data_IF_463570602325
#
_entry.id   IF_463570602325
#
_cell.length_a   1.000
_cell.length_b   1.000
_cell.length_c   1.000
_cell.angle_alpha   90.00
_cell.angle_beta   90.00
_cell.angle_gamma   90.00
#
_symmetry.space_group_name_H-M   'P 1'
#
loop_
_entity.id
_entity.type
_entity.pdbx_description
1 polymer ?
#
# COMPACT_ATOMS: atom_id res chain seq x y z
N UNK A 1 14.98 7.86 2.59
CA UNK A 1 15.20 9.26 1.47
C UNK A 1 16.44 9.06 0.44
N UNK A 2 17.25 9.92 0.84
CA UNK A 2 18.28 10.36 -0.38
C UNK A 2 19.02 9.11 -0.58
N UNK A 3 19.70 8.21 0.65
CA UNK A 3 19.70 7.41 0.19
C UNK A 3 19.02 6.28 -0.88
N UNK A 4 18.27 6.08 -1.32
CA UNK A 4 16.96 5.43 -1.64
C UNK A 4 16.82 3.63 -1.60
N UNK A 5 17.27 3.82 0.09
CA UNK A 5 17.28 2.34 0.64
C UNK A 5 16.07 1.84 0.19
N UNK A 6 14.94 2.12 0.07
CA UNK A 6 13.28 1.57 0.12
C UNK A 6 13.43 0.85 -0.99
N UNK A 7 13.95 1.63 -2.22
CA UNK A 7 14.11 1.03 -3.71
C UNK A 7 14.84 0.38 -4.06
N UNK A 8 16.27 0.40 -3.29
CA UNK A 8 17.54 0.05 -3.93
C UNK A 8 17.76 -1.30 -3.20
N UNK A 9 17.52 -1.50 -1.67
CA UNK A 9 17.56 -2.32 -0.82
C UNK A 9 16.31 -2.93 -0.57
N UNK A 10 15.51 -3.03 0.22
CA UNK A 10 14.32 -3.37 1.23
C UNK A 10 13.30 -3.54 -0.22
N UNK A 11 13.42 -3.05 -1.37
CA UNK A 11 11.90 -3.84 -1.61
C UNK A 11 12.81 -5.02 -2.37
N UNK A 12 14.15 -4.97 -3.26
CA UNK A 12 14.63 -6.07 -4.00
C UNK A 12 14.63 -7.48 -3.09
N UNK A 13 14.79 -6.86 -1.67
CA UNK A 13 15.05 -8.14 -0.74
C UNK A 13 13.66 -8.47 -0.16
N UNK A 14 12.65 -7.81 0.13
CA UNK A 14 11.11 -8.59 -0.26
C UNK A 14 10.81 -9.20 -1.14
N UNK A 15 11.47 -9.23 -2.43
CA UNK A 15 10.94 -9.82 -3.34
C UNK A 15 11.51 -10.86 -3.77
N UNK A 16 12.96 -11.55 -3.65
CA UNK A 16 14.19 -12.28 -3.47
C UNK A 16 14.46 -12.83 -2.34
N UNK A 17 13.85 -12.62 -1.21
CA UNK A 17 14.72 -13.41 0.21
C UNK A 17 13.10 -13.63 1.12
N UNK A 18 12.11 -13.60 0.87
CA UNK A 18 10.76 -13.78 1.47
C UNK A 18 10.77 -15.20 2.19
N UNK A 19 11.90 -16.41 1.69
CA UNK A 19 11.97 -17.50 2.32
C UNK A 19 12.57 -17.07 3.71
N UNK A 20 13.59 -16.72 4.10
CA UNK A 20 14.43 -15.88 5.26
C UNK A 20 13.16 -15.03 6.35
N UNK A 21 12.54 -16.05 7.18
CA UNK A 21 11.75 -14.90 8.07
C UNK A 21 12.19 -13.78 8.84
N UNK A 22 13.21 -14.01 9.77
CA UNK A 22 13.84 -13.04 10.15
C UNK A 22 14.07 -11.59 8.98
N UNK A 23 15.19 -12.38 8.25
CA UNK A 23 14.93 -10.90 7.24
C UNK A 23 13.67 -10.38 6.62
N UNK A 24 12.79 -11.03 6.52
CA UNK A 24 11.11 -10.66 6.01
C UNK A 24 10.91 -9.94 7.01
N UNK A 25 10.77 -10.18 8.25
CA UNK A 25 10.25 -9.65 9.50
C UNK A 25 10.58 -8.07 9.44
N UNK A 26 12.21 -8.25 9.38
CA UNK A 26 12.84 -7.05 9.95
C UNK A 26 13.00 -5.78 8.61
N UNK A 27 12.70 -6.59 7.46
CA UNK A 27 12.38 -5.58 6.25
C UNK A 27 10.90 -4.95 6.05
N UNK A 28 9.88 -6.10 6.59
CA UNK A 28 8.73 -5.33 6.28
C UNK A 28 8.30 -4.60 7.67
N UNK A 29 9.07 -4.19 8.62
CA UNK A 29 8.69 -3.36 9.95
C UNK A 29 9.14 -2.23 9.72
N UNK A 30 10.67 -2.12 8.68
CA UNK A 30 11.24 -1.18 7.94
C UNK A 30 10.73 -0.60 7.09
N UNK A 31 9.76 -1.19 6.17
CA UNK A 31 8.89 -0.77 5.00
C UNK A 31 8.13 -0.40 5.84
N UNK A 32 7.03 -1.16 6.87
CA UNK A 32 5.93 0.02 7.65
C UNK A 32 6.46 1.50 8.05
N UNK A 33 7.41 1.12 8.86
CA UNK A 33 7.90 2.58 9.35
C UNK A 33 8.42 3.20 8.76
N UNK A 34 9.28 3.35 7.38
CA UNK A 34 9.54 4.67 6.44
C UNK A 34 8.29 4.78 5.59
N UNK A 35 7.42 4.25 5.36
CA UNK A 35 6.38 4.22 4.69
C UNK A 35 5.18 5.05 5.64
N UNK A 36 5.44 5.32 6.65
CA UNK A 36 4.25 5.84 7.58
C UNK A 36 3.91 6.98 7.18
N UNK A 37 2.72 7.30 7.41
CA UNK A 37 1.94 9.05 6.97
C UNK A 37 2.74 10.37 7.61
N UNK A 38 3.46 11.10 6.84
CA UNK A 38 4.34 12.32 7.21
C UNK A 38 3.37 13.02 8.45
N UNK A 39 2.11 12.76 7.99
CA UNK A 39 1.27 13.95 9.35
C UNK A 39 1.60 13.23 10.80
N UNK A 40 1.64 11.57 10.72
CA UNK A 40 2.12 11.11 11.83
C UNK A 40 3.26 11.49 12.51
N UNK A 41 4.72 11.93 11.80
CA UNK A 41 5.57 12.31 12.01
C UNK A 41 5.33 13.92 13.18
N UNK A 42 4.26 14.59 12.26
CA UNK A 42 3.74 16.02 12.84
C UNK A 42 2.56 15.82 14.01
N UNK A 43 2.28 14.76 14.54
CA UNK A 43 1.22 14.62 15.46
C UNK A 43 0.08 15.34 15.13
N UNK A 44 -0.40 14.79 13.53
CA UNK A 44 -1.49 14.89 13.05
C UNK A 44 -1.64 16.32 12.58
N UNK A 45 -0.99 16.78 12.70
CA UNK A 45 -1.50 18.28 12.05
C UNK A 45 0.27 18.70 11.14
N UNK A 46 -0.46 19.87 9.90
CA UNK A 46 0.77 20.42 9.28
C UNK A 46 1.35 21.65 9.50
N UNK A 47 2.76 21.68 9.86
CA UNK A 47 3.54 22.65 10.61
C UNK A 47 3.70 24.00 10.12
N UNK A 48 2.93 24.96 11.33
CA UNK A 48 2.76 26.07 10.50
C UNK A 48 4.30 26.82 10.13
N UNK A 49 5.35 26.48 11.08
CA UNK A 49 6.56 27.20 11.33
C UNK A 49 7.43 27.39 9.47
N UNK A 50 8.04 27.38 9.14
CA UNK A 50 8.41 27.40 7.73
C UNK A 50 9.42 26.23 7.85
N UNK A 51 10.20 25.63 8.98
CA UNK A 51 11.68 24.49 9.07
C UNK A 51 10.75 23.40 9.05
N UNK A 52 9.26 23.86 9.61
CA UNK A 52 8.74 22.23 9.77
C UNK A 52 8.14 22.12 8.47
N UNK A 53 7.40 23.08 7.85
CA UNK A 53 6.78 22.81 6.43
C UNK A 53 7.85 22.46 5.36
N UNK A 54 8.96 22.76 5.51
CA UNK A 54 9.87 22.36 4.63
C UNK A 54 10.21 20.87 4.66
N UNK A 55 10.50 20.49 6.10
CA UNK A 55 10.77 19.19 6.50
C UNK A 55 9.27 17.87 5.97
N UNK A 56 8.73 18.74 6.64
CA UNK A 56 7.14 17.60 5.69
C UNK A 56 6.49 17.89 4.40
N UNK A 57 6.97 18.88 3.51
CA UNK A 57 6.54 18.70 2.20
C UNK A 57 8.07 17.71 1.58
N UNK A 58 9.24 17.66 2.37
CA UNK A 58 10.52 16.97 1.60
C UNK A 58 9.89 15.35 2.31
N UNK A 59 9.40 15.11 3.49
CA UNK A 59 9.38 14.17 3.24
C UNK A 59 7.88 13.26 2.71
N UNK A 60 7.07 14.13 2.14
CA UNK A 60 5.97 13.94 1.21
C UNK A 60 6.33 13.14 -0.41
N UNK A 61 7.57 14.45 -0.72
CA UNK A 61 8.38 13.80 -1.50
C UNK A 61 8.87 12.30 -1.47
N UNK A 62 9.12 12.04 -0.70
CA UNK A 62 10.33 11.14 -0.05
C UNK A 62 9.20 9.80 -0.31
N UNK A 63 8.07 9.95 0.22
CA UNK A 63 6.87 9.18 0.32
C UNK A 63 6.31 8.64 -1.42
N UNK A 64 5.95 9.77 -1.91
CA UNK A 64 6.05 9.74 -3.49
C UNK A 64 6.84 8.64 -4.13
N UNK A 65 8.29 9.12 -3.66
CA UNK A 65 9.57 8.04 -4.99
C UNK A 65 9.31 6.65 -3.77
N UNK A 66 8.66 6.33 -2.70
CA UNK A 66 8.89 5.28 -2.53
C UNK A 66 7.66 4.56 -3.03
N UNK A 67 6.20 5.13 -3.20
CA UNK A 67 4.60 4.60 -4.05
C UNK A 67 5.39 4.02 -5.46
N UNK A 68 6.35 5.21 -5.90
CA UNK A 68 6.68 4.85 -7.40
C UNK A 68 7.90 3.36 -7.51
N UNK A 69 8.35 3.08 -6.15
CA UNK A 69 8.97 1.43 -6.08
C UNK A 69 7.78 0.72 -6.29
N UNK A 70 6.65 0.61 -5.53
CA UNK A 70 5.25 -0.11 -5.49
C UNK A 70 4.84 -0.39 -6.61
N UNK A 71 5.57 0.66 -7.62
CA UNK A 71 4.26 0.07 -9.16
C UNK A 71 4.94 -1.03 -9.85
N UNK A 72 5.82 -1.83 -9.09
CA UNK A 72 6.00 -3.08 -9.40
C UNK A 72 5.41 -4.14 -8.85
N UNK A 73 5.04 -5.13 -9.73
CA UNK A 73 3.81 -6.03 -9.57
C UNK A 73 4.60 -7.40 -8.75
N UNK A 74 6.00 -7.03 -8.38
CA UNK A 74 6.73 -8.47 -7.72
C UNK A 74 6.76 -8.26 -6.11
N UNK A 75 7.13 -7.17 -6.09
CA UNK A 75 6.44 -6.64 -4.43
C UNK A 75 5.34 -7.02 -3.75
N UNK A 76 4.29 -6.95 -4.82
CA UNK A 76 3.10 -7.09 -4.22
C UNK A 76 2.37 -8.48 -4.09
N UNK A 77 3.39 -9.11 -5.17
CA UNK A 77 2.86 -10.97 -5.13
C UNK A 77 3.74 -11.45 -4.02
N UNK A 78 4.71 -11.19 -3.37
CA UNK A 78 5.15 -11.83 -2.17
C UNK A 78 4.61 -11.17 -0.99
N UNK A 79 3.62 -9.76 -1.16
CA UNK A 79 2.92 -9.36 -0.32
C UNK A 79 1.81 -10.43 -0.15
N UNK A 80 1.13 -10.77 -1.52
CA UNK A 80 -0.19 -11.63 -1.49
C UNK A 80 0.18 -13.00 -0.55
N UNK A 81 1.53 -13.08 -1.38
CA UNK A 81 1.75 -14.37 -0.83
C UNK A 81 1.80 -14.86 1.10
N UNK A 82 2.24 -13.77 1.68
CA UNK A 82 2.79 -13.90 3.00
C UNK A 82 0.90 -13.57 3.40
N UNK A 83 0.18 -12.72 3.08
CA UNK A 83 -1.02 -12.48 3.14
C UNK A 83 -2.16 -13.91 3.28
N UNK A 84 -1.89 -14.42 2.08
CA UNK A 84 -2.54 -15.72 1.84
C UNK A 84 -1.99 -16.82 2.63
N UNK A 85 -1.04 -16.83 2.93
CA UNK A 85 -0.16 -17.87 3.81
C UNK A 85 -1.41 -17.86 5.26
N UNK A 86 -1.06 -16.36 5.79
CA UNK A 86 -1.53 -16.11 6.54
C UNK A 86 -2.84 -16.44 7.04
N UNK A 87 -3.80 -16.13 5.97
CA UNK A 87 -5.30 -16.41 6.20
C UNK A 87 -5.41 -17.81 6.16
N UNK A 88 -4.50 -18.57 5.55
CA UNK A 88 -5.38 -20.30 5.03
C UNK A 88 -4.48 -20.61 6.48
N UNK A 89 -3.88 -20.63 7.50
CA UNK A 89 -3.90 -21.48 9.09
C UNK A 89 -5.49 -21.51 9.57
N UNK A 90 -5.79 -22.62 9.69
CA UNK A 90 -7.18 -24.09 10.32
C UNK A 90 -6.66 -23.46 12.18
N UNK A 91 -7.30 -22.08 12.46
CA UNK A 91 -7.45 -22.33 13.68
C UNK A 91 -7.14 -20.72 14.55
N UNK A 92 -7.14 -20.44 15.45
CA UNK A 92 -6.11 -19.07 15.83
C UNK A 92 -4.77 -19.52 15.31
N UNK A 93 -4.16 -17.92 14.58
CA UNK A 93 -3.05 -17.49 14.15
C UNK A 93 -2.59 -17.50 15.39
N UNK A 94 -1.35 -17.74 15.24
CA UNK A 94 -0.13 -17.39 16.43
C UNK A 94 0.31 -15.71 16.75
N UNK A 95 0.82 -15.50 17.19
CA UNK A 95 0.76 -13.67 17.69
C UNK A 95 1.78 -13.09 16.17
N UNK A 96 3.22 -13.90 15.82
CA UNK A 96 3.98 -13.84 15.02
C UNK A 96 3.23 -13.58 13.41
N UNK A 97 2.33 -14.21 12.91
CA UNK A 97 1.69 -14.48 12.15
C UNK A 97 0.76 -13.25 11.87
N UNK A 98 -0.12 -13.20 13.29
CA UNK A 98 -0.92 -11.97 12.89
C UNK A 98 -0.67 -10.88 12.99
N UNK A 99 0.95 -10.84 13.53
CA UNK A 99 2.05 -9.41 13.45
C UNK A 99 2.16 -9.15 11.88
N UNK A 100 2.57 -10.46 11.17
CA UNK A 100 2.79 -10.05 9.47
C UNK A 100 1.72 -10.06 8.87
N UNK A 101 0.39 -10.47 8.81
CA UNK A 101 -0.81 -10.20 8.42
C UNK A 101 -1.13 -8.65 8.57
N UNK A 102 -1.08 -8.13 10.02
CA UNK A 102 -1.09 -6.75 10.09
C UNK A 102 -0.03 -5.76 9.24
N UNK A 103 1.28 -6.13 9.74
CA UNK A 103 1.97 -5.53 8.69
C UNK A 103 2.00 -5.18 7.43
N UNK A 104 1.73 -6.38 6.83
CA UNK A 104 1.57 -6.12 5.33
C UNK A 104 0.31 -5.16 5.04
N UNK A 105 -1.36 -5.31 5.30
CA UNK A 105 -2.15 -4.22 5.86
C UNK A 105 -1.63 -3.07 5.57
N UNK A 106 -1.03 -2.82 6.69
CA UNK A 106 -0.51 -1.64 6.99
C UNK A 106 0.59 -0.76 5.84
N UNK A 107 1.30 -2.15 5.41
CA UNK A 107 2.37 -1.52 4.10
C UNK A 107 1.34 -0.88 3.03
N UNK A 108 0.37 -1.84 2.88
CA UNK A 108 -1.04 -1.69 1.78
C UNK A 108 -1.38 -0.10 1.79
N UNK A 109 -1.78 0.01 2.97
CA UNK A 109 -2.45 0.90 3.94
C UNK A 109 -1.60 2.75 3.44
N UNK A 110 -0.37 2.19 3.88
CA UNK A 110 0.49 3.48 3.81
C UNK A 110 0.71 3.80 2.57
N UNK A 111 1.34 2.95 1.52
CA UNK A 111 1.28 3.03 -0.09
C UNK A 111 0.05 3.98 -0.45
N UNK A 112 -1.32 3.43 -0.45
CA UNK A 112 -2.17 3.75 -1.19
C UNK A 112 -2.40 5.20 -0.57
N UNK A 113 -2.38 5.34 0.83
CA UNK A 113 -2.06 6.60 1.60
C UNK A 113 -1.71 8.02 1.03
N UNK A 114 -0.74 7.82 0.63
CA UNK A 114 0.71 8.87 -0.22
C UNK A 114 -0.29 9.81 -0.85
N UNK A 115 0.03 10.70 -0.70
CA UNK A 115 -1.05 11.83 -1.26
C UNK A 115 -0.18 12.51 -3.36
N UNK A 116 -1.34 12.63 -3.46
CA UNK A 116 -0.58 12.31 -5.33
C UNK A 116 0.79 13.47 -5.46
N UNK A 117 1.53 13.59 -5.62
CA UNK A 117 2.34 14.44 -6.59
C UNK A 117 1.63 16.16 -6.75
N UNK A 118 2.04 17.38 -6.74
CA UNK A 118 1.78 18.08 -7.42
C UNK A 118 2.01 17.39 -8.80
N UNK A 119 0.96 17.74 -9.70
CA UNK A 119 1.10 17.67 -11.45
C UNK A 119 2.39 17.98 -11.77
N UNK A 120 3.24 18.33 -12.02
CA UNK A 120 4.21 18.68 -13.35
C UNK A 120 3.17 19.52 -14.14
N UNK A 121 2.74 20.55 -14.77
CA UNK A 121 2.59 20.68 -15.78
C UNK A 121 2.85 20.25 -17.03
N UNK A 122 4.27 19.25 -16.88
CA UNK A 122 5.02 18.76 -17.48
C UNK A 122 3.96 17.07 -18.15
N UNK A 123 3.59 16.71 -16.95
CA UNK A 123 2.63 14.95 -17.65
C UNK A 123 1.86 15.22 -18.09
N UNK A 124 2.08 14.49 -20.02
CA UNK A 124 1.07 14.12 -20.64
C UNK A 124 -0.01 13.25 -20.49
N UNK A 125 -1.55 13.78 -21.20
CA UNK A 125 -2.70 13.17 -20.48
C UNK A 125 -2.71 11.31 -20.77
N UNK A 126 -1.31 11.03 -21.44
CA UNK A 126 -1.09 9.33 -21.58
C UNK A 126 -0.26 8.78 -20.51
N UNK A 127 0.15 9.35 -19.30
CA UNK A 127 1.06 8.74 -18.20
C UNK A 127 0.11 8.53 -16.86
N UNK A 128 -0.58 7.40 -17.18
CA UNK A 128 -1.55 6.20 -15.88
C UNK A 128 -1.03 7.54 -14.49
N UNK A 129 -2.32 7.76 -14.19
CA UNK A 129 -1.41 8.29 -12.45
C UNK A 129 -0.77 7.06 -11.60
N UNK A 130 0.27 7.75 -11.23
CA UNK A 130 0.83 6.72 -10.27
C UNK A 130 0.02 5.68 -9.25
N UNK A 131 -1.31 6.28 -8.78
CA UNK A 131 -2.34 5.38 -7.70
C UNK A 131 -2.79 4.16 -8.97
N UNK A 132 -3.18 4.52 -10.30
CA UNK A 132 -3.65 3.66 -11.06
C UNK A 132 -2.45 2.36 -11.07
N UNK A 133 -1.12 3.06 -11.27
CA UNK A 133 -0.45 1.79 -11.85
C UNK A 133 0.05 0.90 -10.48
N UNK A 134 -0.22 1.30 -9.07
CA UNK A 134 -0.39 0.96 -7.85
C UNK A 134 -1.37 -0.16 -8.12
N UNK A 135 -3.10 0.14 -7.90
CA UNK A 135 -3.78 -0.18 -8.59
C UNK A 135 -4.16 -1.69 -9.14
N UNK A 136 -3.16 -1.39 -10.66
CA UNK A 136 -2.81 -2.28 -11.65
C UNK A 136 -2.18 -3.85 -10.95
N UNK A 137 -1.30 -2.90 -10.18
CA UNK A 137 0.10 -3.56 -9.60
C UNK A 137 -0.86 -4.88 -8.59
N UNK A 138 -1.45 -4.64 -7.53
CA UNK A 138 -2.21 -5.08 -6.55
C UNK A 138 -3.17 -6.24 -7.19
N UNK A 139 -3.87 -5.40 -8.17
CA UNK A 139 -4.80 -6.43 -9.07
C UNK A 139 -4.00 -7.53 -9.79
N UNK A 140 -2.58 -7.53 -10.62
CA UNK A 140 -1.67 -8.76 -11.03
C UNK A 140 -1.62 -9.71 -9.66
N UNK A 141 -1.03 -8.79 -8.89
CA UNK A 141 -1.08 -9.72 -7.58
C UNK A 141 -2.23 -10.35 -6.83
N UNK A 142 -3.42 -10.55 -6.92
CA UNK A 142 -4.46 -10.99 -6.51
C UNK A 142 -4.59 -10.26 -5.73
N UNK A 143 -4.56 -9.13 -5.08
CA UNK A 143 -5.11 -8.69 -3.56
C UNK A 143 -6.53 -8.38 -3.20
N UNK A 144 -7.19 -8.15 -4.56
CA UNK A 144 -8.41 -7.31 -4.29
C UNK A 144 -8.95 -8.74 -3.86
N UNK A 145 -8.58 -10.30 -4.46
CA UNK A 145 -9.78 -11.46 -3.49
C UNK A 145 -9.48 -11.74 -2.14
N UNK A 146 -8.03 -11.30 -1.83
CA UNK A 146 -7.87 -11.59 -0.17
C UNK A 146 -8.53 -10.29 0.49
N UNK A 147 -8.59 -9.24 -0.53
CA UNK A 147 -9.53 -7.98 0.68
C UNK A 147 -10.46 -8.60 0.62
N UNK A 148 -11.29 -8.73 0.03
CA UNK A 148 -12.92 -9.40 -0.45
C UNK A 148 -13.31 -10.28 0.54
N UNK A 149 -12.24 -11.53 0.73
CA UNK A 149 -12.22 -12.51 1.92
C UNK A 149 -12.50 -11.94 2.89
N UNK A 150 -11.36 -10.63 3.41
CA UNK A 150 -11.24 -10.01 4.16
C UNK A 150 -12.05 -9.01 5.25
N UNK A 151 -12.87 -8.96 3.61
CA UNK A 151 -14.07 -8.05 4.27
C UNK A 151 -15.83 -8.99 4.19
N UNK A 152 -15.59 -10.09 4.12
CA UNK A 152 -16.71 -10.96 4.05
C UNK A 152 -16.88 -11.62 5.05
N UNK A 153 -15.76 -12.42 5.40
CA UNK A 153 -15.57 -13.83 6.71
C UNK A 153 -15.59 -12.86 8.37
N UNK A 154 -16.69 -13.43 9.04
CA UNK A 154 -16.44 -13.02 10.49
C UNK A 154 -14.79 -13.46 11.56
N UNK A 155 -14.54 -14.28 10.78
CA UNK A 155 -13.15 -15.00 11.44
C UNK A 155 -12.01 -13.47 11.00
N UNK A 156 -11.99 -12.55 10.53
CA UNK A 156 -10.94 -11.37 10.48
C UNK A 156 -11.45 -10.66 10.83
N UNK A 157 -12.52 -10.06 11.71
CA UNK A 157 -13.37 -9.12 12.35
C UNK A 157 -12.44 -8.29 12.71
N UNK A 158 -11.51 -7.96 12.95
CA UNK A 158 -10.15 -7.45 13.95
C UNK A 158 -9.70 -6.60 12.85
N UNK A 159 -9.14 -7.23 11.52
CA UNK A 159 -9.04 -6.64 10.32
C UNK A 159 -9.65 -5.67 9.48
N UNK A 160 -11.29 -5.14 10.11
CA UNK A 160 -11.91 -4.96 9.39
C UNK A 160 -11.67 -3.43 8.74
N UNK A 161 -11.49 -3.07 9.78
CA UNK A 161 -11.17 -1.02 9.71
C UNK A 161 -9.50 -1.34 8.93
N UNK A 162 -8.56 -2.12 8.44
CA UNK A 162 -7.50 -1.72 8.04
C UNK A 162 -8.31 -2.36 6.52
N UNK A 163 -9.32 -3.64 6.27
CA UNK A 163 -9.79 -3.56 4.74
C UNK A 163 -10.79 -2.41 4.45
N UNK A 164 -11.17 -2.01 5.08
CA UNK A 164 -11.81 -0.65 5.10
C UNK A 164 -11.65 0.86 4.12
N UNK A 165 -10.45 0.82 5.34
CA UNK A 165 -9.69 2.13 5.17
C UNK A 165 -8.75 1.86 3.21
N UNK A 166 -7.95 0.65 3.31
CA UNK A 166 -7.60 -0.05 2.13
C UNK A 166 -8.32 0.24 0.48
N UNK A 167 -9.60 0.19 1.21
CA UNK A 167 -10.79 -0.20 -0.21
C UNK A 167 -11.15 1.47 -0.12
N UNK A 168 -11.39 1.76 0.45
CA UNK A 168 -11.66 3.75 0.56
C UNK A 168 -10.47 4.00 -0.26
N UNK A 169 -9.45 3.98 -0.38
CA UNK A 169 -8.29 4.75 -0.31
C UNK A 169 -7.59 3.72 -1.91
N UNK A 170 -8.56 2.42 -1.98
CA UNK A 170 -8.02 2.25 -4.02
C UNK A 170 -9.27 2.92 -4.24
N UNK A 171 -10.72 3.39 -3.99
CA UNK A 171 -11.63 3.90 -4.81
C UNK A 171 -11.43 5.53 -4.79
N UNK A 172 -10.37 5.95 -3.94
CA UNK A 172 -10.49 7.38 -3.27
C UNK A 172 -10.18 8.39 -4.78
N UNK A 173 -9.66 7.93 -5.73
CA UNK A 173 -10.05 8.96 -7.33
C UNK A 173 -11.54 8.56 -7.91
N UNK A 174 -12.34 7.87 -7.61
CA UNK A 174 -13.35 6.91 -8.49
C UNK A 174 -14.47 8.13 -8.33
N UNK A 175 -14.98 8.50 -9.36
CA UNK A 175 -16.17 8.93 -9.13
C UNK A 175 -17.27 7.37 -9.23
N UNK A 176 -18.45 7.68 -8.05
CA UNK A 176 -19.53 6.62 -8.07
C UNK A 176 -20.02 6.03 -8.80
N UNK A 177 -20.57 7.44 -9.72
CA UNK A 177 -21.89 6.94 -10.82
C UNK A 177 -20.63 6.53 -12.06
N UNK A 178 -19.67 7.65 -12.31
CA UNK A 178 -18.81 6.71 -13.19
C UNK A 178 -18.57 5.26 -13.14
N UNK A 179 -18.11 4.81 -11.98
CA UNK A 179 -18.02 2.91 -11.94
C UNK A 179 -18.97 2.21 -12.07
N UNK A 180 -20.44 2.83 -12.20
CA UNK A 180 -21.29 1.86 -11.54
C UNK A 180 -21.73 2.33 -13.16
N UNK A 181 -21.42 3.05 -13.89
CA UNK A 181 -22.01 3.12 -15.20
C UNK A 181 -21.32 2.69 -16.55
N UNK A 182 -20.01 2.28 -15.94
CA UNK A 182 -18.08 1.76 -16.75
C UNK A 182 -18.46 0.44 -17.01
N UNK A 183 -19.14 -0.49 -16.15
CA UNK A 183 -19.74 -2.05 -15.61
C UNK A 183 -21.00 -2.19 -16.83
N UNK A 184 -22.00 -1.35 -16.80
CA UNK A 184 -23.10 -1.93 -17.83
C UNK A 184 -22.56 -1.71 -19.17
N UNK A 185 -20.97 -1.30 -19.62
CA UNK A 185 -21.04 -1.00 -20.84
C UNK A 185 -20.25 -1.99 -21.32
N UNK A 186 -19.05 -2.71 -20.42
CA UNK A 186 -18.41 -3.98 -20.34
C UNK A 186 -19.60 -5.01 -20.73
N UNK A 187 -20.80 -5.07 -20.07
CA UNK A 187 -21.70 -6.52 -20.03
C UNK A 187 -22.56 -6.65 -21.38
N UNK A 188 -22.41 -5.28 -22.21
CA UNK A 188 -23.18 -5.33 -23.30
C UNK A 188 -22.17 -6.04 -24.66
N UNK A 189 -20.70 -6.01 -24.34
CA UNK A 189 -19.88 -6.62 -25.54
C UNK A 189 -19.87 -7.95 -25.20
#
# INVERSE_FOLDING_TARGET
GDTRVVQTDLIPMLREHSSDKVLLDLVLRLLVNLTSPALLVFHQEVPEDKTGRQMYMRLIVQQQGFKEAFTEAGVWASIASILGAGLQQEGDRDDDTNLLVEMCLVLLRNVLAVAPGRQDDTRTHDDADLHDQVLWSLHLAGLPDLLLYLASTQHEADLSMHTLEIISLMLRQQDPQALATSALHRSKE
#
